data_IF_663120675610
#
_entry.id   IF_663120675610
#
_cell.length_a   1.000
_cell.length_b   1.000
_cell.length_c   1.000
_cell.angle_alpha   90.00
_cell.angle_beta   90.00
_cell.angle_gamma   90.00
#
_symmetry.space_group_name_H-M   'P 1'
#
loop_
_entity.id
_entity.type
_entity.pdbx_description
1 polymer ?
#
# COMPACT_ATOMS: atom_id res chain seq x y z
N UNK A 1 5.55 -21.71 7.75
CA UNK A 1 4.89 -20.52 7.15
C UNK A 1 3.63 -20.18 7.52
N UNK A 2 3.89 -19.15 7.92
CA UNK A 2 2.11 -18.24 8.39
C UNK A 2 1.44 -17.98 7.00
N UNK A 3 0.54 -18.80 6.92
CA UNK A 3 -0.62 -18.97 5.97
C UNK A 3 -1.38 -17.60 6.03
N UNK A 4 -1.59 -17.24 7.34
CA UNK A 4 -2.58 -15.44 7.53
C UNK A 4 -1.44 -14.56 6.92
N UNK A 5 -0.27 -14.75 7.14
CA UNK A 5 0.82 -13.25 6.63
C UNK A 5 0.69 -13.31 5.28
N UNK A 6 1.04 -14.29 4.49
CA UNK A 6 1.08 -14.57 3.33
C UNK A 6 -0.50 -14.32 2.69
N UNK A 7 -1.44 -14.57 3.03
CA UNK A 7 -2.59 -14.22 2.55
C UNK A 7 -2.89 -12.27 2.35
N UNK A 8 -2.52 -11.87 3.75
CA UNK A 8 -3.01 -10.49 4.03
C UNK A 8 -2.05 -9.57 3.03
N UNK A 9 -0.79 -10.17 2.61
CA UNK A 9 0.20 -9.55 1.69
C UNK A 9 -0.54 -10.04 0.33
N UNK A 10 -1.00 -10.64 0.05
CA UNK A 10 -1.63 -11.41 -1.50
C UNK A 10 -2.92 -10.63 -1.22
N UNK A 11 -3.66 -9.88 -0.51
CA UNK A 11 -5.04 -9.46 -0.91
C UNK A 11 -4.14 -7.69 -0.58
N UNK A 12 -3.02 -7.50 -0.24
CA UNK A 12 -2.58 -6.27 -0.36
C UNK A 12 -2.07 -5.98 -1.56
N UNK A 13 -1.67 -6.94 -2.13
CA UNK A 13 -1.07 -6.60 -3.96
C UNK A 13 -2.39 -6.46 -4.39
N UNK A 14 -3.35 -7.19 -4.66
CA UNK A 14 -4.25 -7.83 -5.56
C UNK A 14 -5.39 -6.07 -5.28
N UNK A 15 -5.68 -5.23 -4.00
CA UNK A 15 -5.97 -3.82 -3.97
C UNK A 15 -5.13 -2.94 -4.90
N UNK A 16 -4.05 -2.95 -4.83
CA UNK A 16 -2.97 -2.15 -5.19
C UNK A 16 -3.28 -2.57 -6.69
N UNK A 17 -2.98 -3.77 -7.60
CA UNK A 17 -3.08 -3.62 -8.81
C UNK A 17 -4.31 -3.53 -9.32
N UNK A 18 -5.59 -3.64 -8.50
CA UNK A 18 -7.07 -3.16 -9.05
C UNK A 18 -7.11 -1.89 -9.42
N UNK A 19 -6.75 -0.94 -8.07
CA UNK A 19 -6.91 0.36 -8.37
C UNK A 19 -5.34 0.61 -9.70
N UNK A 20 -4.74 0.31 -9.24
CA UNK A 20 -3.14 1.32 -9.88
C UNK A 20 -3.45 1.09 -11.53
N UNK A 21 -4.23 -0.45 -11.88
CA UNK A 21 -4.19 -0.75 -13.32
C UNK A 21 -4.77 -0.04 -14.00
N UNK A 22 -6.29 0.18 -13.64
CA UNK A 22 -7.22 1.26 -14.21
C UNK A 22 -6.59 2.39 -14.45
N UNK A 23 -5.63 3.01 -13.14
CA UNK A 23 -5.30 4.37 -13.67
C UNK A 23 -4.07 4.34 -14.50
N UNK A 24 -4.01 3.46 -14.30
CA UNK A 24 -2.16 3.47 -15.52
C UNK A 24 -2.97 3.60 -17.12
N UNK A 25 -3.94 2.61 -17.48
CA UNK A 25 -4.23 2.52 -18.46
C UNK A 25 -5.47 3.90 -18.70
N UNK A 26 -6.12 4.37 -18.25
CA UNK A 26 -7.30 5.73 -18.47
C UNK A 26 -6.57 6.18 -16.98
N UNK A 27 -6.02 7.41 -16.60
CA UNK A 27 -5.99 8.23 -15.74
C UNK A 27 -6.99 9.02 -15.64
N UNK A 28 -8.25 9.42 -16.34
CA UNK A 28 -9.21 10.09 -15.76
C UNK A 28 -10.15 9.39 -15.31
N UNK A 29 -10.02 7.72 -14.74
CA UNK A 29 -10.77 7.05 -14.13
C UNK A 29 -10.46 7.20 -12.73
N UNK A 30 -9.34 7.72 -11.99
CA UNK A 30 -8.73 7.49 -10.52
C UNK A 30 -9.67 8.93 -10.62
N UNK A 31 -9.74 10.31 -11.46
CA UNK A 31 -10.55 11.29 -10.73
C UNK A 31 -12.12 11.32 -10.93
N UNK A 32 -12.48 10.34 -11.66
CA UNK A 32 -13.63 10.15 -11.33
C UNK A 32 -14.07 9.20 -10.46
N UNK A 33 -13.57 8.14 -10.01
CA UNK A 33 -13.80 7.47 -8.77
C UNK A 33 -13.19 7.88 -7.40
N UNK A 34 -12.47 9.23 -7.57
CA UNK A 34 -12.46 9.98 -6.13
C UNK A 34 -13.04 11.48 -6.63
N UNK A 35 -13.68 11.72 -7.28
CA UNK A 35 -14.70 12.30 -7.64
C UNK A 35 -13.89 14.08 -7.57
N UNK A 36 -13.06 13.73 -8.40
CA UNK A 36 -11.85 14.87 -8.19
C UNK A 36 -11.86 15.44 -9.69
N UNK A 37 -11.35 16.77 -10.39
CA UNK A 37 -11.04 17.05 -11.73
C UNK A 37 -10.05 16.13 -11.77
N UNK A 38 -10.13 15.88 -13.47
CA UNK A 38 -8.89 14.97 -14.28
C UNK A 38 -8.08 16.26 -14.30
N UNK A 39 -6.58 15.43 -13.83
CA UNK A 39 -5.13 15.80 -13.70
C UNK A 39 -4.77 16.86 -15.03
N UNK A 40 -4.44 17.83 -15.10
CA UNK A 40 -4.08 18.44 -16.43
C UNK A 40 -2.76 17.90 -16.82
N UNK A 41 -2.09 17.19 -16.02
CA UNK A 41 -1.27 16.25 -16.43
C UNK A 41 -0.86 14.48 -16.13
N UNK A 42 -2.06 13.93 -16.90
CA UNK A 42 -2.27 12.46 -17.19
C UNK A 42 -1.03 11.67 -16.86
N UNK A 43 0.37 11.86 -17.20
CA UNK A 43 1.26 11.23 -17.39
C UNK A 43 1.86 10.73 -15.57
N UNK A 44 1.78 12.16 -14.88
CA UNK A 44 1.66 12.20 -13.02
C UNK A 44 0.60 10.84 -12.56
N UNK A 45 -0.51 10.90 -13.11
CA UNK A 45 -0.92 10.13 -12.79
C UNK A 45 -0.31 8.31 -12.69
N UNK A 46 -0.02 8.27 -14.54
CA UNK A 46 0.65 7.12 -14.64
C UNK A 46 1.73 6.42 -14.22
N UNK A 47 2.73 7.61 -13.83
CA UNK A 47 3.81 7.50 -12.76
C UNK A 47 3.32 7.22 -11.67
N UNK A 48 2.87 7.73 -11.02
CA UNK A 48 2.22 7.08 -9.53
C UNK A 48 1.19 5.84 -9.72
N UNK A 49 0.34 5.39 -10.20
CA UNK A 49 -0.34 4.42 -10.54
C UNK A 49 0.76 3.19 -10.96
N UNK A 50 2.06 3.49 -11.32
CA UNK A 50 2.86 2.51 -11.73
C UNK A 50 4.03 2.23 -10.64
N UNK A 51 3.91 3.17 -9.93
CA UNK A 51 4.82 3.32 -8.37
C UNK A 51 3.80 2.32 -7.78
N UNK A 52 2.59 2.54 -7.51
CA UNK A 52 1.43 1.63 -6.85
C UNK A 52 1.46 0.08 -7.34
N UNK A 53 1.78 -0.02 -8.86
CA UNK A 53 1.63 -1.10 -9.11
C UNK A 53 2.85 -2.39 -8.94
N UNK A 54 4.37 -1.29 -8.61
CA UNK A 54 5.57 -2.04 -8.51
C UNK A 54 5.30 -2.74 -7.09
N UNK A 55 4.87 -1.49 -5.95
CA UNK A 55 4.17 -1.94 -4.33
C UNK A 55 3.34 -3.36 -4.37
N UNK A 56 2.74 -3.36 -5.44
CA UNK A 56 1.85 -4.80 -5.42
C UNK A 56 2.71 -5.42 -5.71
N UNK A 57 3.27 -5.80 -6.74
CA UNK A 57 4.42 -7.00 -7.11
C UNK A 57 5.45 -6.72 -5.95
N UNK A 58 5.91 -5.95 -4.87
CA UNK A 58 6.72 -5.86 -3.63
C UNK A 58 5.73 -6.86 -2.83
N UNK A 59 4.63 -6.30 -2.63
CA UNK A 59 3.56 -7.47 -1.63
C UNK A 59 3.84 -8.93 -1.99
N UNK A 60 3.12 -9.46 -3.44
CA UNK A 60 3.17 -10.32 -3.83
C UNK A 60 4.23 -11.17 -3.34
N UNK A 61 5.94 -10.57 -3.35
CA UNK A 61 6.96 -10.99 -3.43
C UNK A 61 7.36 -11.53 -1.54
N UNK A 62 6.81 -10.69 -1.20
CA UNK A 62 7.12 -10.64 0.66
C UNK A 62 5.63 -11.90 0.83
N UNK A 63 4.56 -11.91 0.54
CA UNK A 63 3.38 -13.40 0.57
C UNK A 63 4.43 -14.96 -0.03
N UNK A 64 5.52 -14.49 -1.18
CA UNK A 64 6.44 -16.14 -1.21
C UNK A 64 7.10 -16.19 0.09
N UNK A 65 7.48 -15.01 0.44
CA UNK A 65 8.66 -15.65 1.44
C UNK A 65 8.71 -14.52 2.53
N UNK A 66 7.83 -14.29 3.63
CA UNK A 66 7.89 -13.31 4.53
C UNK A 66 9.01 -13.32 5.35
N UNK A 67 9.96 -14.67 5.70
CA UNK A 67 11.40 -14.56 6.31
C UNK A 67 12.58 -13.76 5.42
N UNK A 68 12.28 -14.29 4.21
CA UNK A 68 13.80 -13.57 3.45
C UNK A 68 13.17 -12.41 3.15
N UNK A 69 11.81 -11.83 2.72
CA UNK A 69 11.94 -10.45 2.49
C UNK A 69 11.50 -9.70 3.87
N UNK A 70 11.62 -10.06 5.13
CA UNK A 70 11.35 -9.19 6.16
C UNK A 70 11.39 -7.88 5.68
N UNK A 71 12.95 -7.40 5.72
CA UNK A 71 13.43 -6.26 5.19
C UNK A 71 12.71 -5.40 4.35
N UNK A 72 11.49 -5.82 3.43
CA UNK A 72 10.80 -5.36 2.57
C UNK A 72 9.32 -4.70 3.13
N UNK A 73 9.02 -5.73 4.11
CA UNK A 73 7.67 -5.44 5.27
C UNK A 73 7.39 -3.91 5.62
N UNK A 74 8.17 -3.24 5.91
CA UNK A 74 8.47 -1.72 7.01
C UNK A 74 7.72 -1.31 5.48
N UNK A 75 8.02 -1.34 4.42
CA UNK A 75 8.10 -0.50 3.09
C UNK A 75 6.61 -0.37 2.67
N UNK A 76 5.40 -1.16 3.32
CA UNK A 76 4.22 -1.69 2.97
C UNK A 76 3.48 -0.71 4.00
N UNK A 77 4.08 -0.81 5.16
CA UNK A 77 3.05 0.42 5.70
C UNK A 77 3.56 1.70 5.99
N UNK A 78 5.01 2.01 4.97
CA UNK A 78 5.60 3.23 4.98
C UNK A 78 4.40 3.87 3.90
N UNK A 79 4.40 3.18 2.77
CA UNK A 79 3.68 3.31 1.68
C UNK A 79 2.42 3.75 1.90
N UNK A 80 1.81 2.82 2.60
CA UNK A 80 0.09 3.41 3.29
C UNK A 80 0.35 4.49 3.73
N UNK A 81 1.34 5.08 4.44
CA UNK A 81 1.26 5.86 5.42
C UNK A 81 1.55 7.04 4.75
N UNK A 82 2.40 7.33 3.86
CA UNK A 82 2.26 8.30 2.94
C UNK A 82 1.59 8.61 2.31
N UNK A 83 1.02 7.81 1.37
CA UNK A 83 -0.61 8.04 0.95
C UNK A 83 -1.32 8.51 1.91
N UNK A 84 -1.86 7.97 2.44
CA UNK A 84 -2.81 8.36 3.87
C UNK A 84 -2.93 9.72 4.03
N UNK A 85 -0.97 10.21 4.95
CA UNK A 85 -0.97 11.51 4.92
C UNK A 85 -1.31 12.66 4.02
N UNK A 86 -0.35 12.14 3.13
CA UNK A 86 -0.70 13.37 1.55
C UNK A 86 -2.00 13.71 1.25
N UNK A 87 -3.24 12.48 1.34
CA UNK A 87 -4.43 13.01 1.37
C UNK A 87 -5.35 13.74 2.09
N UNK A 88 -4.64 13.29 3.40
CA UNK A 88 -5.81 13.53 4.62
C UNK A 88 -5.07 15.22 4.16
N UNK A 89 -3.65 15.44 4.17
CA UNK A 89 -3.03 17.18 4.51
C UNK A 89 -4.14 17.64 3.48
N UNK A 90 -4.02 16.89 2.47
CA UNK A 90 -5.17 18.02 0.66
C UNK A 90 -6.78 17.82 1.47
N UNK A 91 -7.44 17.25 1.98
CA UNK A 91 -8.25 17.43 2.84
C UNK A 91 -8.73 18.39 3.13
N UNK A 92 -7.85 18.67 4.97
CA UNK A 92 -7.85 19.35 5.41
C UNK A 92 -7.61 20.77 4.72
N UNK A 93 -6.75 20.83 3.63
CA UNK A 93 -6.41 22.03 2.97
C UNK A 93 -7.37 21.90 1.78
N UNK A 94 -8.66 21.96 2.32
CA UNK A 94 -9.43 21.84 1.35
C UNK A 94 -9.37 21.89 -0.34
N UNK A 95 -8.30 20.85 -0.38
CA UNK A 95 -7.67 20.90 -2.16
C UNK A 95 -8.33 19.28 -2.48
N UNK A 96 -8.85 18.29 -1.68
CA UNK A 96 -9.20 17.12 -1.69
C UNK A 96 -10.92 17.18 -1.33
N UNK A 97 -11.61 16.44 -2.21
CA UNK A 97 -13.34 16.21 -1.94
C UNK A 97 -12.95 15.20 -0.59
N UNK A 98 -14.44 15.28 -0.06
CA UNK A 98 -14.44 13.89 1.18
C UNK A 98 -14.31 13.07 0.43
N UNK A 99 -14.94 12.33 -0.73
CA UNK A 99 -15.37 11.10 -1.60
C UNK A 99 -13.43 10.32 -1.33
N UNK A 100 -12.30 11.38 -1.62
CA UNK A 100 -11.04 10.23 -1.71
C UNK A 100 -10.84 9.83 -0.34
N UNK A 101 -11.51 10.39 1.32
CA UNK A 101 -11.07 9.80 2.31
C UNK A 101 -11.57 8.52 2.25
N UNK A 102 -12.79 8.61 2.07
CA UNK A 102 -13.20 7.30 1.88
C UNK A 102 -12.15 6.15 1.83
N UNK A 103 -12.35 6.47 0.24
CA UNK A 103 -11.13 5.53 -0.48
C UNK A 103 -9.84 4.94 0.38
N UNK A 104 -9.58 6.05 0.87
CA UNK A 104 -8.15 5.99 1.66
C UNK A 104 -8.43 5.09 2.53
N UNK A 105 -9.39 5.16 3.40
CA UNK A 105 -9.50 4.46 4.44
C UNK A 105 -9.44 3.16 4.08
N UNK A 106 -9.94 2.62 2.81
CA UNK A 106 -10.88 1.35 2.81
C UNK A 106 -9.00 0.88 1.98
N UNK A 107 -7.79 1.77 1.08
CA UNK A 107 -7.27 1.07 0.52
C UNK A 107 -5.82 1.56 1.22
N UNK A 108 -5.67 2.42 2.28
CA UNK A 108 -4.47 2.74 3.21
C UNK A 108 -4.65 2.67 4.08
N UNK A 109 -5.65 3.45 4.97
CA UNK A 109 -6.09 3.28 6.73
C UNK A 109 -5.68 1.92 7.43
N UNK A 110 -6.40 1.49 6.84
CA UNK A 110 -6.95 0.01 6.80
C UNK A 110 -5.39 -0.99 7.40
N UNK A 111 -4.62 -0.18 6.24
CA UNK A 111 -3.62 -1.47 5.79
C UNK A 111 -2.23 -1.35 6.86
N UNK A 112 -2.50 0.10 7.02
CA UNK A 112 -1.24 0.74 7.98
C UNK A 112 -1.09 -0.19 9.26
N UNK A 113 -1.81 -0.54 9.88
CA UNK A 113 -1.75 -0.99 11.10
C UNK A 113 -1.50 -2.72 10.71
N UNK A 114 -2.31 -3.07 9.70
CA UNK A 114 -2.26 -5.00 9.31
C UNK A 114 -0.77 -4.90 9.21
N UNK A 115 -0.17 -4.56 8.30
CA UNK A 115 1.17 -4.41 7.60
C UNK A 115 2.21 -4.05 8.94
N UNK A 116 2.31 -2.76 9.63
CA UNK A 116 2.53 -2.82 10.82
C UNK A 116 3.06 -3.63 12.25
N UNK A 117 1.95 -4.88 11.94
CA UNK A 117 2.00 -5.52 13.15
C UNK A 117 2.27 -7.04 12.52
N UNK A 118 2.74 -7.04 11.00
CA UNK A 118 3.45 -8.20 10.53
C UNK A 118 4.95 -7.99 10.65
N UNK A 119 5.51 -6.52 10.63
CA UNK A 119 6.73 -6.04 10.65
C UNK A 119 7.31 -6.13 12.00
N UNK A 120 6.50 -6.03 13.10
CA UNK A 120 6.58 -6.39 14.47
C UNK A 120 7.20 -7.82 14.44
N UNK A 121 6.19 -8.55 14.34
CA UNK A 121 5.96 -10.36 14.25
C UNK A 121 7.38 -10.77 13.68
N UNK A 122 7.48 -10.72 12.38
CA UNK A 122 8.71 -11.06 11.93
C UNK A 122 10.03 -11.01 12.77
N UNK A 123 10.13 -9.33 12.75
CA UNK A 123 11.32 -9.12 13.42
C UNK A 123 11.67 -9.12 15.05
N UNK A 124 10.38 -9.44 15.10
CA UNK A 124 10.49 -9.91 16.97
C UNK A 124 10.83 -11.77 16.93
N UNK A 125 10.72 -12.54 15.48
CA UNK A 125 10.89 -13.98 15.49
C UNK A 125 12.42 -14.09 14.95
N UNK A 126 12.76 -13.72 14.04
CA UNK A 126 13.98 -12.97 13.90
C UNK A 126 15.04 -12.89 15.13
N UNK A 127 14.93 -12.01 15.71
CA UNK A 127 15.83 -11.59 16.97
C UNK A 127 15.51 -13.22 18.13
N UNK A 128 14.90 -13.62 18.19
CA UNK A 128 14.94 -14.54 18.89
C UNK A 128 15.58 -15.83 18.70
N UNK A 129 15.42 -16.37 17.03
CA UNK A 129 16.31 -17.32 16.90
C UNK A 129 17.55 -16.80 16.47
N UNK A 130 18.00 -15.44 16.06
CA UNK A 130 19.48 -14.95 16.61
C UNK A 130 20.15 -15.06 18.46
N UNK A 131 19.16 -15.35 19.20
CA UNK A 131 19.37 -15.63 20.83
C UNK A 131 19.59 -17.10 20.72
N UNK A 132 18.95 -17.70 20.01
CA UNK A 132 19.24 -19.41 20.47
C UNK A 132 20.24 -19.82 19.56
N UNK A 133 21.05 -18.98 18.93
CA UNK A 133 22.26 -19.55 18.21
C UNK A 133 23.46 -19.06 18.63
N UNK A 134 23.19 -18.22 19.66
CA UNK A 134 24.30 -17.46 20.59
C UNK A 134 24.63 -18.46 21.80
#
# INVERSE_FOLDING_TARGET
MNLNGALVFRIGASVNWLVAIGGFIDPTWVAQASGIAPANYPFLVRIWTGMVIMFGAMFWEISSDMDGMRHLIKYAWIEKSITALSVTIGYLSGRAPGQIIILIIFTDYVWIPVFLYYDLLVSARARRQHREEL
#
